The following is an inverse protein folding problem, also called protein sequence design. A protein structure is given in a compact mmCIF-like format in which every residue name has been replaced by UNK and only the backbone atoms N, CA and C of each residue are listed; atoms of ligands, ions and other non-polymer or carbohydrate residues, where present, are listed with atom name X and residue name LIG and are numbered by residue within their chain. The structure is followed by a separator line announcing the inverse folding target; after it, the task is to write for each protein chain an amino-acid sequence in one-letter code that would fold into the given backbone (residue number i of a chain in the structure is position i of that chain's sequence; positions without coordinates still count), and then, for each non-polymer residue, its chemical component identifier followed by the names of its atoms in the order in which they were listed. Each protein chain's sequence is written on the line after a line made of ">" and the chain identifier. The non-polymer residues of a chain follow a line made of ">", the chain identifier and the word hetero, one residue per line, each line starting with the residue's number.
data_IF_262038997143
#
_entry.id   IF_262038997143
#
_cell.length_a   1.000
_cell.length_b   1.000
_cell.length_c   1.000
_cell.angle_alpha   90.00
_cell.angle_beta   90.00
_cell.angle_gamma   90.00
#
_symmetry.space_group_name_H-M   'P 1'
#
loop_
_entity.id
_entity.type
_entity.pdbx_description
1 polymer ?
#
# COMPACT_ATOMS: atom_id res chain seq x y z
N UNK A 1 2.97 -5.95 -37.29
CA UNK A 1 2.06 -5.77 -35.75
C UNK A 1 2.53 -4.99 -35.31
N UNK A 2 1.32 -3.72 -34.79
CA UNK A 2 2.22 -2.49 -33.74
C UNK A 2 2.63 -3.08 -32.39
N UNK A 3 4.12 -2.80 -32.37
CA UNK A 3 4.30 -3.11 -30.79
C UNK A 3 3.12 -2.43 -29.72
N UNK A 4 2.36 -3.42 -29.12
CA UNK A 4 2.17 -2.95 -27.60
C UNK A 4 2.57 -1.99 -27.21
N UNK A 5 1.47 -0.99 -26.67
CA UNK A 5 1.88 0.52 -25.86
C UNK A 5 1.85 -0.06 -24.52
N UNK A 6 2.69 -0.81 -24.24
CA UNK A 6 2.43 -1.63 -22.69
C UNK A 6 3.04 0.22 -21.66
N UNK A 7 3.90 0.90 -22.22
CA UNK A 7 4.22 1.91 -21.40
C UNK A 7 2.89 3.03 -21.42
N UNK A 8 2.24 3.34 -22.57
CA UNK A 8 1.01 4.19 -21.65
C UNK A 8 -0.26 3.09 -21.51
N UNK A 9 -0.31 1.86 -21.61
CA UNK A 9 -1.40 1.07 -20.61
C UNK A 9 -0.67 1.18 -19.07
N UNK A 10 0.17 0.63 -18.81
CA UNK A 10 0.87 1.07 -17.33
C UNK A 10 0.42 2.89 -16.98
N UNK A 11 1.24 3.71 -17.62
CA UNK A 11 0.91 4.84 -17.32
C UNK A 11 -1.03 5.74 -17.24
N UNK A 12 -1.80 4.87 -17.44
CA UNK A 12 -3.07 4.93 -17.58
C UNK A 12 -3.20 4.30 -16.23
N UNK A 13 -3.18 3.10 -16.32
CA UNK A 13 -3.53 2.17 -15.17
C UNK A 13 -3.29 2.73 -13.59
N UNK A 14 -2.05 3.30 -14.13
CA UNK A 14 -1.15 3.61 -12.46
C UNK A 14 -1.74 5.28 -11.55
N UNK A 15 -2.09 5.94 -13.35
CA UNK A 15 -2.86 6.98 -12.51
C UNK A 15 -4.71 6.91 -12.21
N UNK A 16 -5.00 6.06 -13.13
CA UNK A 16 -6.23 5.42 -12.17
C UNK A 16 -6.18 5.21 -10.71
N UNK A 17 -5.20 4.97 -10.18
CA UNK A 17 -4.53 4.49 -8.75
C UNK A 17 -3.62 5.70 -7.62
N UNK A 18 -3.04 4.49 -8.32
CA UNK A 18 -1.00 4.20 -7.18
C UNK A 18 -0.55 5.76 -7.16
N UNK A 19 -0.75 5.91 -8.57
CA UNK A 19 0.09 7.27 -9.90
C UNK A 19 -0.86 8.68 -8.80
N UNK A 20 -2.32 8.70 -9.35
CA UNK A 20 -2.78 10.12 -8.85
C UNK A 20 -2.56 9.82 -7.72
N UNK A 21 -2.17 8.67 -6.35
CA UNK A 21 -2.12 9.06 -4.93
C UNK A 21 -0.58 9.18 -5.00
N UNK A 22 0.45 8.92 -5.56
CA UNK A 22 1.70 10.02 -5.51
C UNK A 22 1.66 10.98 -5.89
N UNK A 23 0.58 12.19 -6.81
CA UNK A 23 0.50 13.15 -7.20
C UNK A 23 0.42 14.03 -5.86
N UNK A 24 -1.04 13.31 -5.28
CA UNK A 24 -1.51 14.18 -4.01
C UNK A 24 -0.48 14.23 -2.88
N UNK A 25 0.15 12.79 -2.87
CA UNK A 25 1.11 12.98 -1.18
C UNK A 25 2.36 13.59 -1.86
N UNK A 26 2.65 14.05 -3.11
CA UNK A 26 4.08 15.19 -3.48
C UNK A 26 2.87 16.61 -3.00
N UNK A 27 1.93 16.76 -3.30
CA UNK A 27 0.91 18.18 -2.47
C UNK A 27 0.73 18.25 -1.33
N UNK A 28 1.00 17.22 -0.78
CA UNK A 28 0.40 16.96 0.94
C UNK A 28 1.78 17.25 1.78
N UNK A 29 3.05 16.64 1.21
CA UNK A 29 4.22 16.66 1.74
C UNK A 29 4.67 18.39 1.08
N UNK A 30 4.33 19.07 -0.09
CA UNK A 30 4.66 20.31 -0.12
C UNK A 30 3.90 21.59 0.94
N UNK A 31 2.73 21.11 1.28
CA UNK A 31 1.43 22.25 1.63
C UNK A 31 2.03 21.74 3.82
N UNK A 32 2.61 20.30 4.37
CA UNK A 32 3.13 20.39 5.32
C UNK A 32 4.46 20.82 5.57
N UNK A 33 4.92 21.21 4.42
CA UNK A 33 6.65 21.70 4.81
C UNK A 33 6.13 23.21 4.57
N UNK A 34 5.44 23.70 4.01
CA UNK A 34 5.46 24.98 4.05
C UNK A 34 4.29 25.74 4.96
N UNK A 35 4.04 25.02 6.20
CA UNK A 35 3.07 25.34 6.91
C UNK A 35 3.23 26.48 7.84
N UNK A 36 3.55 27.72 7.82
CA UNK A 36 3.78 28.33 9.04
C UNK A 36 4.12 27.91 10.38
N UNK A 37 5.31 27.94 11.27
CA UNK A 37 5.87 27.83 12.88
C UNK A 37 4.83 26.52 12.93
N UNK A 38 4.98 25.10 11.84
CA UNK A 38 4.76 23.90 12.29
C UNK A 38 5.48 23.01 11.53
N UNK A 39 6.51 22.52 12.06
CA UNK A 39 7.41 21.32 11.93
C UNK A 39 6.79 19.67 11.83
N UNK A 40 7.09 19.28 10.95
CA UNK A 40 6.57 17.74 10.12
C UNK A 40 5.89 17.17 11.74
N UNK A 41 7.09 16.50 12.96
CA UNK A 41 6.54 16.22 13.95
C UNK A 41 5.59 16.69 14.52
N UNK A 42 5.02 17.94 14.43
CA UNK A 42 3.93 18.40 15.29
C UNK A 42 3.07 18.47 13.95
N UNK A 43 2.61 17.54 12.86
CA UNK A 43 1.62 18.21 12.49
C UNK A 43 1.38 16.35 12.58
N UNK A 44 -0.28 16.46 11.78
CA UNK A 44 -1.34 15.17 12.02
C UNK A 44 -1.83 14.91 10.99
N UNK A 45 -1.06 13.06 10.24
CA UNK A 45 -1.70 12.31 9.33
C UNK A 45 -2.06 11.37 9.15
N UNK A 46 -4.07 11.87 9.56
CA UNK A 46 -4.63 11.03 9.52
C UNK A 46 -5.31 9.89 8.61
N UNK A 47 -5.28 8.94 8.85
CA UNK A 47 -6.21 7.74 7.62
C UNK A 47 -7.08 7.26 8.33
N UNK A 48 -7.54 7.04 7.29
CA UNK A 48 -9.02 5.45 7.52
C UNK A 48 -10.16 6.23 8.46
N UNK A 49 -10.27 7.49 7.98
CA UNK A 49 -11.46 8.51 8.72
C UNK A 49 -12.96 8.22 8.12
N UNK A 50 -13.84 8.09 9.05
CA UNK A 50 -15.20 8.48 8.94
C UNK A 50 -15.52 9.19 8.10
N UNK A 51 -16.32 8.77 7.12
CA UNK A 51 -16.83 9.92 6.02
C UNK A 51 -17.87 10.74 6.79
N UNK A 52 -18.82 10.13 7.42
CA UNK A 52 -20.35 10.58 8.08
C UNK A 52 -20.18 10.14 9.65
N UNK A 53 -19.49 10.59 10.93
CA UNK A 53 -19.42 9.36 12.22
C UNK A 53 -20.57 9.70 12.66
N UNK A 54 -21.73 10.68 13.00
CA UNK A 54 -23.15 10.54 13.06
C UNK A 54 -24.31 9.60 11.93
N UNK A 55 -23.87 9.49 11.59
CA UNK A 55 -24.65 8.36 10.30
C UNK A 55 -24.09 7.39 10.38
N UNK A 56 -24.29 6.26 11.08
CA UNK A 56 -23.16 4.72 11.23
C UNK A 56 -23.81 4.14 9.90
N UNK A 57 -25.13 3.91 9.04
CA UNK A 57 -25.08 2.70 8.58
C UNK A 57 -24.42 3.97 7.46
N UNK A 58 -25.08 4.86 7.04
CA UNK A 58 -24.29 5.34 5.60
C UNK A 58 -22.43 5.74 6.41
N UNK A 59 -22.24 5.99 7.05
CA UNK A 59 -20.57 5.79 6.85
C UNK A 59 -20.50 4.24 6.64
N UNK A 60 -20.89 3.16 6.91
CA UNK A 60 -20.51 1.78 6.83
C UNK A 60 -20.28 1.91 5.11
N UNK A 61 -21.84 2.39 4.63
CA UNK A 61 -21.53 2.73 3.44
C UNK A 61 -20.60 3.12 2.45
N UNK A 62 -20.20 4.21 2.85
CA UNK A 62 -18.91 4.86 2.62
C UNK A 62 -17.54 4.12 2.67
N UNK A 63 -17.36 3.25 4.12
CA UNK A 63 -16.54 2.47 4.03
C UNK A 63 -16.62 1.50 2.75
N UNK A 64 -17.37 0.57 2.56
CA UNK A 64 -17.63 -0.39 1.91
C UNK A 64 -17.14 0.18 0.68
N UNK A 65 -17.85 1.50 0.46
CA UNK A 65 -17.58 1.83 -1.26
C UNK A 65 -15.60 2.20 -1.70
N UNK A 66 -14.92 2.29 -0.38
CA UNK A 66 -13.41 3.00 -0.22
C UNK A 66 -13.18 1.28 -0.04
N UNK A 67 -13.78 0.53 0.17
CA UNK A 67 -12.94 -0.87 0.00
C UNK A 67 -12.93 -1.40 -1.54
N UNK A 68 -14.22 -1.09 -2.00
CA UNK A 68 -14.87 -2.14 -3.46
C UNK A 68 -14.02 -1.25 -4.63
N UNK A 69 -14.39 0.17 -4.45
CA UNK A 69 -13.70 0.53 -5.54
C UNK A 69 -12.41 0.53 -6.08
N UNK A 70 -11.12 0.53 -5.14
CA UNK A 70 -9.48 0.24 -5.55
C UNK A 70 -9.83 -1.21 -6.23
N UNK A 71 -10.10 -2.06 -5.81
CA UNK A 71 -10.11 -3.47 -6.00
C UNK A 71 -10.55 -3.38 -7.75
N UNK A 72 -11.63 -2.37 -8.53
CA UNK A 72 -11.73 -2.39 -9.66
C UNK A 72 -10.71 -1.93 -10.52
N UNK A 73 -9.80 -1.91 -10.01
CA UNK A 73 -8.33 -1.80 -10.90
C UNK A 73 -7.06 -2.79 -10.55
N UNK A 74 -7.62 -3.89 -9.62
CA UNK A 74 -7.01 -5.14 -9.90
C UNK A 74 -7.71 -5.65 -10.69
N UNK A 75 -9.01 -6.02 -10.80
CA UNK A 75 -9.89 -6.63 -12.01
C UNK A 75 -9.50 -6.04 -13.30
N UNK A 76 -8.98 -4.40 -13.46
CA UNK A 76 -8.32 -4.11 -14.84
C UNK A 76 -7.37 -4.60 -15.18
N UNK A 77 -5.83 -4.48 -13.83
CA UNK A 77 -4.92 -5.35 -14.13
C UNK A 77 -4.79 -6.47 -14.56
N UNK A 78 -5.74 -7.32 -14.12
CA UNK A 78 -5.52 -8.96 -14.07
C UNK A 78 -6.05 -9.04 -14.99
N UNK A 79 -7.50 -8.36 -16.19
CA UNK A 79 -7.98 -8.46 -17.19
C UNK A 79 -6.83 -8.24 -18.41
N UNK A 80 -6.30 -7.08 -18.25
CA UNK A 80 -5.41 -6.83 -18.92
C UNK A 80 -4.17 -7.41 -19.42
N UNK A 81 -3.34 -8.56 -18.51
CA UNK A 81 -2.28 -9.45 -17.93
C UNK A 81 -3.43 -10.51 -18.96
N UNK A 82 -4.49 -11.12 -18.53
CA UNK A 82 -5.18 -12.09 -19.32
C UNK A 82 -5.31 -11.92 -20.74
N UNK A 83 -5.44 -11.04 -21.48
CA UNK A 83 -5.29 -10.35 -22.59
C UNK A 83 -4.03 -10.91 -23.54
N UNK A 84 -2.70 -10.44 -22.54
CA UNK A 84 -1.85 -10.87 -23.47
C UNK A 84 -1.02 -12.29 -23.04
N UNK A 85 -1.63 -12.96 -21.98
CA UNK A 85 -0.42 -13.97 -21.56
C UNK A 85 -1.53 -15.39 -20.86
N UNK A 86 -3.30 -15.13 -21.03
CA UNK A 86 -3.87 -16.07 -21.33
C UNK A 86 -4.62 -16.25 -19.35
N UNK A 87 -3.33 -16.53 -18.14
CA UNK A 87 -3.55 -17.25 -17.18
C UNK A 87 -3.22 -15.95 -15.88
N UNK A 88 -3.34 -14.75 -16.05
CA UNK A 88 -3.30 -13.64 -15.22
C UNK A 88 -2.81 -14.19 -13.85
N UNK A 89 -4.21 -14.72 -13.30
CA UNK A 89 -3.64 -14.79 -11.94
C UNK A 89 -2.28 -16.24 -11.38
N UNK A 90 -2.57 -17.01 -12.10
CA UNK A 90 -1.34 -17.87 -11.79
C UNK A 90 -0.04 -17.28 -11.99
N UNK A 91 0.05 -16.45 -13.46
CA UNK A 91 1.31 -15.96 -14.18
C UNK A 91 2.26 -15.12 -12.70
N UNK A 92 1.08 -14.36 -11.85
CA UNK A 92 1.48 -13.37 -10.73
C UNK A 92 1.22 -14.05 -9.25
N UNK A 93 0.85 -15.24 -9.75
CA UNK A 93 0.96 -16.15 -8.32
C UNK A 93 -0.09 -15.34 -7.27
N UNK A 94 -1.45 -14.89 -8.06
CA UNK A 94 -2.41 -14.43 -7.34
C UNK A 94 -3.37 -15.41 -6.91
N UNK A 95 -3.05 -16.79 -6.50
CA UNK A 95 -3.61 -18.04 -6.03
C UNK A 95 -3.79 -18.57 -5.09
N UNK A 96 -4.94 -19.96 -4.29
CA UNK A 96 -4.47 -20.14 -2.99
C UNK A 96 -3.77 -21.95 -3.38
N UNK A 97 -2.73 -21.60 -4.55
CA UNK A 97 -2.08 -23.27 -4.67
C UNK A 97 -1.14 -23.24 -3.57
N UNK A 98 -0.05 -22.44 -3.14
CA UNK A 98 0.41 -22.62 -1.90
C UNK A 98 0.28 -22.43 -0.77
N UNK A 99 -0.70 -22.24 -0.07
CA UNK A 99 -1.37 -21.79 1.18
C UNK A 99 -0.64 -21.75 2.51
N UNK A 100 -0.10 -22.83 2.74
CA UNK A 100 0.98 -22.85 3.56
C UNK A 100 2.06 -22.31 3.52
N UNK A 101 2.89 -22.37 2.61
CA UNK A 101 4.09 -21.65 2.01
C UNK A 101 3.35 -19.70 1.80
N UNK A 102 2.43 -19.85 1.40
CA UNK A 102 2.00 -18.17 1.23
C UNK A 102 1.49 -17.35 2.67
N UNK A 103 1.39 -18.52 3.54
CA UNK A 103 1.25 -17.83 4.88
C UNK A 103 2.55 -17.61 5.73
N UNK A 104 3.46 -18.45 5.51
CA UNK A 104 4.32 -18.75 6.20
C UNK A 104 5.27 -17.69 5.79
N UNK A 105 5.46 -17.37 5.17
CA UNK A 105 6.26 -16.09 4.22
C UNK A 105 5.89 -14.93 4.35
N UNK A 106 4.62 -14.97 4.29
CA UNK A 106 3.52 -13.35 4.40
C UNK A 106 3.82 -12.96 5.84
N UNK A 107 3.93 -14.00 7.11
CA UNK A 107 4.12 -14.24 8.59
C UNK A 107 5.74 -13.41 8.74
N UNK A 108 6.65 -14.16 8.35
CA UNK A 108 7.74 -14.18 8.51
C UNK A 108 7.95 -12.61 7.78
N UNK A 109 7.74 -11.86 6.59
CA UNK A 109 8.26 -11.03 6.04
C UNK A 109 7.22 -9.73 6.61
N UNK A 110 6.03 -10.34 7.41
CA UNK A 110 5.46 -9.13 7.84
C UNK A 110 6.07 -8.49 9.39
N UNK A 111 6.80 -9.64 10.18
CA UNK A 111 8.08 -9.25 11.15
C UNK A 111 9.12 -8.69 10.71
N UNK A 112 9.70 -9.52 9.76
CA UNK A 112 10.86 -8.70 9.38
C UNK A 112 10.82 -7.29 9.04
N UNK A 113 10.23 -6.90 8.41
CA UNK A 113 9.59 -5.54 7.62
C UNK A 113 9.51 -5.02 8.65
N UNK A 114 8.31 -5.18 9.46
CA UNK A 114 7.27 -4.36 10.52
C UNK A 114 8.12 -4.18 11.72
N UNK A 115 9.00 -4.44 12.68
CA UNK A 115 9.83 -4.53 13.28
C UNK A 115 10.85 -3.21 13.15
N UNK A 116 11.63 -3.49 12.23
CA UNK A 116 12.72 -2.61 11.63
C UNK A 116 11.69 -1.11 11.17
N UNK A 117 10.76 -1.31 10.57
CA UNK A 117 9.84 -0.68 10.15
C UNK A 117 9.53 0.63 11.09
N UNK A 118 8.92 0.39 12.29
CA UNK A 118 7.90 0.76 13.64
C UNK A 118 9.44 1.42 14.14
N UNK A 119 11.07 0.76 13.91
CA UNK A 119 12.27 1.70 14.66
C UNK A 119 12.22 2.57 13.70
N UNK A 120 12.08 2.38 12.37
CA UNK A 120 12.67 3.55 11.63
C UNK A 120 11.35 4.67 11.26
N UNK A 121 10.27 4.39 11.25
CA UNK A 121 9.46 5.66 11.90
C UNK A 121 9.44 6.32 13.01
N UNK A 122 9.28 5.64 14.22
CA UNK A 122 10.10 6.92 15.46
C UNK A 122 11.35 7.45 15.43
N UNK A 123 12.39 6.97 14.90
CA UNK A 123 13.28 7.47 14.70
C UNK A 123 13.23 8.80 13.90
N UNK A 124 12.36 8.40 13.11
CA UNK A 124 12.35 9.66 11.24
C UNK A 124 10.99 10.80 12.26
N UNK A 125 10.25 10.26 13.05
CA UNK A 125 9.93 11.25 14.29
C UNK A 125 10.19 12.14 15.04
N UNK A 126 10.87 11.62 15.80
CA UNK A 126 12.17 12.26 16.24
C UNK A 126 13.72 13.08 15.89
N UNK A 127 13.61 12.52 14.65
CA UNK A 127 14.37 13.67 13.87
C UNK A 127 13.61 14.53 13.27
N UNK A 128 12.34 15.04 13.49
CA UNK A 128 11.54 15.58 12.69
C UNK A 128 10.98 15.70 11.23
N UNK A 129 11.89 14.65 10.98
CA UNK A 129 11.05 14.09 9.39
C UNK A 129 10.09 13.35 8.86
N UNK A 130 9.13 13.18 9.81
CA UNK A 130 7.85 12.67 9.63
C UNK A 130 7.09 13.40 10.57
N UNK A 131 5.06 13.56 10.00
CA UNK A 131 4.23 13.54 10.80
C UNK A 131 3.95 12.51 11.86
N UNK A 132 2.79 12.80 12.69
CA UNK A 132 2.46 12.18 13.90
C UNK A 132 1.72 11.35 13.00
N UNK A 133 1.90 9.88 12.54
CA UNK A 133 0.51 9.38 11.94
C UNK A 133 -0.50 8.52 12.76
N UNK A 134 -1.57 8.98 12.15
CA UNK A 134 -2.82 8.30 13.17
C UNK A 134 -3.39 7.41 11.97
N UNK A 135 -3.03 5.69 12.14
CA UNK A 135 -3.34 5.26 11.18
C UNK A 135 -5.13 4.69 10.93
N UNK A 136 -5.53 5.26 12.63
CA UNK A 136 -7.40 4.93 11.86
C UNK A 136 -8.10 5.82 12.89
N UNK A 137 -9.23 6.64 12.37
CA UNK A 137 -9.77 7.43 13.04
C UNK A 137 -11.03 7.06 12.82
N UNK A 138 -11.73 5.37 12.66
CA UNK A 138 -13.39 5.69 12.48
C UNK A 138 -13.73 5.69 14.08
N UNK A 139 -15.58 6.56 13.92
CA UNK A 139 -16.21 6.39 14.54
C UNK A 139 -16.42 5.04 15.40
N UNK A 140 -16.23 4.96 16.32
CA UNK A 140 -16.70 3.30 17.08
C UNK A 140 -17.94 2.95 17.13
N UNK A 141 -17.84 1.86 16.40
CA UNK A 141 -18.93 1.07 16.16
C UNK A 141 -18.63 -0.46 16.24
N UNK A 142 -19.77 -1.39 16.13
CA UNK A 142 -19.11 -3.06 16.02
C UNK A 142 -18.24 -2.90 14.68
N UNK A 143 -18.83 -2.63 13.45
CA UNK A 143 -18.40 -3.07 12.28
C UNK A 143 -16.92 -2.50 12.28
N UNK A 144 -16.70 -1.29 13.30
CA UNK A 144 -14.82 -0.45 12.61
C UNK A 144 -14.10 -1.59 12.43
N UNK A 145 -13.87 -2.46 13.60
CA UNK A 145 -12.55 -3.43 13.76
C UNK A 145 -12.89 -3.92 12.19
N UNK A 146 -13.67 -5.06 11.78
CA UNK A 146 -14.39 -5.84 10.50
C UNK A 146 -13.83 -4.68 9.11
N UNK A 147 -14.42 -3.28 9.26
CA UNK A 147 -13.93 -2.32 7.97
C UNK A 147 -11.96 -2.14 8.18
N UNK A 148 -11.47 -1.93 9.39
CA UNK A 148 -10.32 -1.56 9.37
C UNK A 148 -9.66 -2.80 8.48
N UNK A 149 -9.81 -3.92 8.91
CA UNK A 149 -9.32 -5.28 8.38
C UNK A 149 -9.50 -5.29 6.86
N UNK A 150 -10.59 -5.14 6.37
CA UNK A 150 -11.56 -5.14 5.19
C UNK A 150 -10.56 -3.66 3.84
N UNK A 151 -9.95 -2.73 5.02
CA UNK A 151 -9.17 -1.67 4.28
C UNK A 151 -7.57 -2.53 3.95
N UNK A 152 -7.33 -2.84 5.15
CA UNK A 152 -5.65 -3.23 5.08
C UNK A 152 -5.91 -4.46 3.59
N UNK A 153 -6.48 -5.66 3.85
CA UNK A 153 -6.67 -6.01 2.74
C UNK A 153 -6.85 -5.81 1.70
N UNK A 154 -7.89 -4.64 1.34
CA UNK A 154 -8.02 -4.12 -0.02
C UNK A 154 -6.52 -3.57 -0.38
N UNK A 155 -5.48 -2.66 0.83
CA UNK A 155 -4.37 -1.86 0.22
C UNK A 155 -3.05 -2.98 0.00
N UNK A 156 -3.40 -4.21 0.61
CA UNK A 156 -2.06 -5.18 0.39
C UNK A 156 -2.31 -5.88 -0.89
N UNK A 157 -3.85 -6.02 -1.65
CA UNK A 157 -3.83 -6.16 -2.46
C UNK A 157 -4.41 -5.48 -3.33
N UNK A 158 -4.40 -3.91 -3.83
CA UNK A 158 -4.03 -3.18 -4.99
C UNK A 158 -2.91 -2.82 -4.87
N UNK A 159 -2.22 -2.83 -3.97
CA UNK A 159 -0.46 -2.42 -4.32
C UNK A 159 -0.28 -3.57 -4.74
N UNK A 160 0.20 -4.68 -4.28
CA UNK A 160 1.33 -5.69 -4.50
C UNK A 160 0.62 -6.28 -5.75
N UNK A 161 -0.98 -6.21 -6.32
CA UNK A 161 -0.86 -7.41 -7.45
C UNK A 161 -1.14 -6.14 -8.84
N UNK A 162 -1.02 -4.40 -8.15
CA UNK A 162 -0.56 -3.69 -9.31
C UNK A 162 0.75 -3.47 -9.37
N UNK A 163 1.19 -3.23 -7.95
CA UNK A 163 2.92 -3.16 -8.40
C UNK A 163 3.99 -3.89 -9.08
N UNK A 164 3.94 -5.12 -8.16
CA UNK A 164 4.11 -6.28 -8.32
C UNK A 164 3.73 -7.28 -9.70
N UNK A 165 2.33 -7.90 -9.56
CA UNK A 165 2.04 -8.31 -10.44
C UNK A 165 2.34 -7.99 -11.59
N UNK A 166 1.46 -6.58 -11.78
CA UNK A 166 1.23 -6.00 -13.21
C UNK A 166 2.87 -5.34 -13.45
N UNK A 167 2.73 -4.51 -12.87
CA UNK A 167 3.84 -3.27 -13.36
C UNK A 167 5.42 -4.05 -13.52
N UNK A 168 5.67 -5.39 -13.22
CA UNK A 168 6.71 -5.89 -12.96
C UNK A 168 6.60 -6.83 -14.49
N UNK A 169 5.51 -6.99 -14.34
CA UNK A 169 5.02 -8.13 -15.77
C UNK A 169 5.37 -7.00 -17.02
N UNK A 170 4.73 -5.85 -17.44
CA UNK A 170 4.75 -5.02 -18.10
C UNK A 170 6.02 -4.59 -18.43
N UNK A 171 7.06 -4.16 -17.30
CA UNK A 171 8.21 -4.50 -17.52
C UNK A 171 9.48 -5.75 -18.01
N UNK A 172 8.79 -6.81 -17.77
CA UNK A 172 9.42 -7.70 -18.59
C UNK A 172 9.00 -7.86 -20.13
N UNK A 173 7.90 -7.36 -20.54
CA UNK A 173 7.13 -7.42 -21.84
C UNK A 173 7.53 -6.62 -22.39
N UNK A 174 8.26 -5.60 -21.73
CA UNK A 174 9.35 -4.42 -22.48
C UNK A 174 10.61 -4.40 -22.69
N UNK A 175 10.89 -6.19 -22.24
CA UNK A 175 12.61 -6.04 -22.13
C UNK A 175 12.91 -5.38 -21.13
N UNK A 176 12.49 -4.94 -20.58
CA UNK A 176 13.33 -4.11 -19.28
C UNK A 176 14.44 -5.05 -18.16
N UNK A 177 15.31 -4.96 -17.68
CA UNK A 177 15.73 -5.96 -16.57
C UNK A 177 15.33 -5.39 -15.40
N UNK A 178 15.10 -6.61 -15.12
CA UNK A 178 14.33 -6.84 -13.56
C UNK A 178 14.26 -5.96 -12.34
N UNK A 179 15.88 -5.29 -12.36
CA UNK A 179 16.14 -4.71 -11.40
C UNK A 179 15.64 -3.12 -11.69
N UNK A 180 15.14 -3.02 -12.97
CA UNK A 180 15.12 -1.62 -13.46
C UNK A 180 13.67 -1.33 -12.68
N UNK A 181 12.70 -2.66 -13.13
CA UNK A 181 11.51 -2.49 -12.74
C UNK A 181 11.40 -2.69 -11.46
N UNK A 182 11.88 -2.70 -10.13
CA UNK A 182 12.01 -3.19 -8.89
C UNK A 182 12.21 -1.73 -8.45
N UNK A 183 13.37 -1.25 -9.07
CA UNK A 183 13.75 0.38 -8.59
C UNK A 183 13.01 1.17 -8.66
N UNK A 184 11.90 1.06 -10.19
CA UNK A 184 11.00 1.91 -10.35
C UNK A 184 9.59 1.69 -9.26
N UNK A 185 9.07 0.59 -9.40
CA UNK A 185 7.97 0.00 -8.59
C UNK A 185 8.29 0.46 -7.15
N UNK A 186 9.55 0.58 -6.45
CA UNK A 186 9.72 0.94 -5.52
C UNK A 186 9.79 2.35 -5.20
N UNK A 187 10.59 3.09 -6.52
CA UNK A 187 9.91 4.84 -6.18
C UNK A 187 8.94 5.38 -6.22
N UNK A 188 8.06 4.70 -6.97
CA UNK A 188 6.20 5.24 -7.10
C UNK A 188 6.10 4.48 -5.66
N UNK A 189 6.37 3.72 -4.59
CA UNK A 189 5.82 3.15 -3.44
C UNK A 189 6.20 4.56 -2.61
N UNK A 190 7.36 4.78 -2.27
CA UNK A 190 7.83 5.56 -1.55
C UNK A 190 7.35 7.07 -2.06
N UNK A 191 6.86 7.40 -3.43
CA UNK A 191 6.58 8.71 -3.58
C UNK A 191 5.17 8.94 -3.22
N UNK A 192 3.90 7.88 -3.29
CA UNK A 192 2.58 7.95 -2.79
C UNK A 192 2.54 7.60 -1.20
N UNK A 193 3.52 7.34 -0.37
CA UNK A 193 3.52 7.88 0.78
C UNK A 193 4.80 9.01 1.52
N UNK A 194 4.74 9.71 0.89
CA UNK A 194 5.56 11.12 1.03
C UNK A 194 4.58 11.65 1.86
N UNK A 195 3.48 11.74 1.84
CA UNK A 195 2.14 12.46 2.85
C UNK A 195 2.24 11.85 4.08
N UNK A 196 3.20 10.79 4.49
CA UNK A 196 3.84 10.82 5.88
C UNK A 196 4.87 11.41 6.49
N UNK A 197 5.34 12.03 5.36
CA UNK A 197 7.16 12.73 5.61
C UNK A 197 7.97 11.58 4.90
N UNK A 198 8.98 12.14 5.14
CA UNK A 198 10.37 11.28 4.30
C UNK A 198 10.26 10.35 4.65
N UNK A 199 10.50 9.94 6.10
CA UNK A 199 10.67 8.67 6.67
C UNK A 199 9.55 7.71 6.54
N UNK A 200 8.55 8.34 6.11
CA UNK A 200 7.48 7.11 5.36
C UNK A 200 7.61 6.82 4.15
N UNK A 201 8.16 7.78 3.58
CA UNK A 201 8.77 7.75 1.88
C UNK A 201 10.07 6.58 1.86
N UNK A 202 10.95 6.82 2.65
CA UNK A 202 11.69 6.00 2.42
C UNK A 202 11.50 4.52 3.20
N UNK A 203 10.72 4.34 4.19
CA UNK A 203 10.24 2.77 4.27
C UNK A 203 9.80 2.51 3.88
N UNK A 204 8.91 3.13 2.90
CA UNK A 204 8.08 2.30 1.92
C UNK A 204 8.77 1.87 0.42
N UNK A 205 10.21 3.02 -0.15
CA UNK A 205 10.45 2.78 -0.79
C UNK A 205 11.89 1.49 -0.26
N UNK A 206 12.48 1.48 0.55
CA UNK A 206 12.91 0.06 0.78
C UNK A 206 12.00 -1.46 1.15
N UNK A 207 10.82 -0.90 1.66
CA UNK A 207 10.01 -1.95 1.59
C UNK A 207 9.66 -2.74 -0.04
N UNK A 208 9.23 -1.93 -0.66
CA UNK A 208 9.48 -1.88 -2.61
C UNK A 208 10.47 -2.72 -2.71
N UNK A 209 11.48 -2.21 -2.27
CA UNK A 209 13.01 -3.13 -3.05
C UNK A 209 12.87 -4.49 -2.35
N UNK A 210 12.44 -4.50 -1.10
CA UNK A 210 12.78 -5.73 -0.72
C UNK A 210 11.36 -6.93 -1.26
N UNK A 211 10.28 -6.01 -1.50
CA UNK A 211 9.31 -6.95 -1.99
C UNK A 211 9.61 -7.37 -3.33
N UNK A 212 9.87 -6.04 -4.15
CA UNK A 212 9.72 -6.88 -5.61
C UNK A 212 11.27 -7.73 -5.84
N UNK A 213 12.23 -7.40 -5.02
CA UNK A 213 13.35 -8.99 -4.84
C UNK A 213 12.66 -9.99 -4.75
N UNK A 214 11.59 -10.49 -3.68
CA UNK A 214 11.10 -11.28 -3.09
C UNK A 214 10.36 -11.87 -4.11
N UNK A 215 9.16 -11.17 -4.51
CA UNK A 215 8.31 -11.14 -5.45
C UNK A 215 9.27 -12.17 -6.98
N UNK A 216 10.41 -11.85 -7.51
CA UNK A 216 11.19 -12.26 -8.38
C UNK A 216 11.88 -13.42 -7.78
N UNK A 217 11.90 -13.87 -6.44
CA UNK A 217 12.44 -14.88 -6.01
C UNK A 217 11.29 -16.22 -5.76
N UNK A 218 10.42 -15.53 -5.77
CA UNK A 218 8.84 -16.25 -5.14
C UNK A 218 8.47 -16.71 -6.11
N UNK A 219 8.51 -15.79 -7.55
CA UNK A 219 7.09 -15.70 -8.53
C UNK A 219 5.85 -15.87 -8.07
N UNK A 220 5.44 -15.25 -6.99
CA UNK A 220 4.28 -15.14 -6.47
C UNK A 220 3.83 -13.69 -5.59
N UNK A 221 2.80 -13.21 -5.76
CA UNK A 221 2.61 -11.72 -5.04
C UNK A 221 1.88 -11.94 -3.84
N UNK A 222 1.24 -13.56 -3.40
CA UNK A 222 0.09 -13.88 -2.98
C UNK A 222 1.17 -14.07 -1.17
N UNK A 223 2.35 -14.38 -1.03
CA UNK A 223 2.96 -13.94 0.31
C UNK A 223 3.36 -12.54 0.64
N UNK A 224 3.20 -11.46 -0.18
CA UNK A 224 3.46 -9.96 -0.15
C UNK A 224 2.40 -9.36 -0.17
N UNK A 225 1.03 -9.66 -0.94
CA UNK A 225 -0.30 -9.27 -0.29
C UNK A 225 -0.42 -9.93 1.16
N UNK A 226 -0.03 -10.86 1.72
CA UNK A 226 -0.56 -11.51 2.86
C UNK A 226 0.46 -10.24 3.60
N UNK A 227 1.64 -10.33 3.73
CA UNK A 227 2.77 -9.67 4.74
C UNK A 227 2.40 -8.29 4.87
N UNK A 228 1.59 -6.99 3.66
CA UNK A 228 1.01 -6.00 3.33
C UNK A 228 -0.11 -5.97 4.16
N UNK A 229 -1.11 -6.78 4.25
CA UNK A 229 -2.07 -7.29 4.86
C UNK A 229 -1.96 -6.92 6.76
N UNK A 230 -0.82 -7.91 7.08
CA UNK A 230 -0.76 -8.16 7.99
C UNK A 230 -0.10 -6.95 8.74
N UNK A 231 0.77 -6.18 8.07
CA UNK A 231 1.49 -4.46 8.51
C UNK A 231 0.32 -3.52 8.92
N UNK A 232 -1.14 -4.19 7.83
CA UNK A 232 -1.56 -2.41 7.85
C UNK A 232 -2.73 -3.02 9.16
N UNK A 233 -2.76 -4.37 9.10
CA UNK A 233 -4.02 -5.06 10.17
C UNK A 233 -2.83 -4.29 11.60
N UNK A 234 -2.00 -4.45 11.79
CA UNK A 234 -1.16 -4.49 12.70
C UNK A 234 -1.04 -3.14 13.07
N UNK A 235 -0.92 -1.97 11.65
CA UNK A 235 -1.45 -0.34 11.74
C UNK A 235 -2.26 -0.13 12.56
N UNK A 236 -3.40 -0.35 11.77
CA UNK A 236 -4.95 0.02 11.70
C UNK A 236 -5.80 -0.39 12.91
N UNK A 237 -5.75 -2.03 13.31
CA UNK A 237 -6.80 -2.27 13.83
C UNK A 237 -5.96 -2.52 15.87
N UNK A 238 -4.45 -2.60 15.47
CA UNK A 238 -3.39 -2.28 16.90
C UNK A 238 -3.68 -0.86 17.22
N UNK A 239 -3.28 0.32 16.14
CA UNK A 239 -3.49 1.88 16.66
C UNK A 239 -4.96 1.97 17.35
N UNK A 240 -5.99 1.49 16.73
CA UNK A 240 -7.43 1.87 17.14
C UNK A 240 -8.00 1.21 18.50
N UNK A 241 -6.91 -0.28 18.87
CA UNK A 241 -7.05 -0.71 20.13
C UNK A 241 -6.36 -0.46 20.99
N UNK A 242 -5.36 0.14 20.84
CA UNK A 242 -4.11 0.27 21.99
C UNK A 242 -4.07 2.12 22.08
N UNK A 243 -4.64 2.87 21.13
CA UNK A 243 -4.47 4.17 21.37
C UNK A 243 -5.17 5.04 22.58
N UNK A 244 -6.17 4.39 23.28
CA UNK A 244 -6.26 4.69 25.02
C UNK A 244 -5.09 4.40 25.95
N UNK A 245 -4.42 3.39 25.74
CA UNK A 245 -3.22 3.47 26.07
C UNK A 245 -1.97 4.05 26.01
N UNK A 246 -1.96 4.43 24.75
CA UNK A 246 -0.60 4.79 24.29
C UNK A 246 -0.82 6.35 24.27
N UNK A 247 -0.32 7.11 25.58
CA UNK A 247 -0.19 8.14 25.74
C UNK A 247 0.80 9.14 25.29
N UNK A 248 2.14 8.47 24.81
CA UNK A 248 3.05 8.80 24.34
C UNK A 248 3.02 8.61 22.23
N UNK A 249 2.05 8.40 21.69
CA UNK A 249 2.00 8.40 20.66
C UNK A 249 1.21 9.35 20.45
#
# INVERSE_FOLDING_TARGET
>A
MDKPRYGLEMLIVLFLGLGKSAVYSVLSIIEELTRPNQPLNQQTTTLNTSAVPDRPWLDLAYQVTYISFPLVQVLLVLYLLHLTHGHARRLIGFDLQRPKFDLAWGFGIAAGIGIPGLGLYLGARALGLNTNVEPANLAANWWTVPVLVGLAEMNGIVEEVTMLGYVLTRFADLGQKPWVAIVVSALIRGSYHLYQGFGGAVGNFIMGLAFGWLYKRFGRVMPLVIAHTILDIASFVGYALLKPYLTWL
#
